data_IF_651360629516
#
_entry.id   IF_651360629516
#
_cell.length_a   1.000
_cell.length_b   1.000
_cell.length_c   1.000
_cell.angle_alpha   90.00
_cell.angle_beta   90.00
_cell.angle_gamma   90.00
#
_symmetry.space_group_name_H-M   'P 1'
#
loop_
_entity.id
_entity.type
_entity.pdbx_description
1 polymer ?
#
# COMPACT_ATOMS: atom_id res chain seq x y z
N UNK A 1 -0.75 -3.76 12.22
CA UNK A 1 -0.20 -4.00 10.98
C UNK A 1 -0.02 -2.48 11.23
N UNK A 2 1.49 -1.89 10.58
CA UNK A 2 1.37 -0.64 11.54
C UNK A 2 1.17 0.18 9.61
N UNK A 3 0.93 0.02 8.79
CA UNK A 3 1.04 0.48 7.08
C UNK A 3 -0.16 1.06 7.34
N UNK A 4 -1.40 0.74 7.81
CA UNK A 4 -2.53 1.35 7.71
C UNK A 4 -3.13 2.70 8.42
N UNK A 5 -2.87 3.11 9.60
CA UNK A 5 -3.12 4.09 10.44
C UNK A 5 -2.55 5.77 10.07
N UNK A 6 -1.73 5.48 8.63
CA UNK A 6 -1.19 6.43 8.70
C UNK A 6 -0.71 6.33 7.13
N UNK A 7 -0.50 7.98 6.61
CA UNK A 7 -0.08 7.51 5.24
C UNK A 7 0.86 8.55 5.36
N UNK A 8 1.78 8.71 4.80
CA UNK A 8 3.53 9.28 4.55
C UNK A 8 3.19 10.19 3.56
N UNK A 9 3.93 11.71 3.59
CA UNK A 9 4.60 12.24 2.57
C UNK A 9 6.09 12.99 3.09
N UNK A 10 6.72 13.65 2.49
CA UNK A 10 7.75 14.64 2.64
C UNK A 10 7.76 15.42 3.42
N UNK A 11 6.62 15.64 3.73
CA UNK A 11 6.41 16.94 4.68
C UNK A 11 5.89 16.19 6.27
N UNK A 12 5.64 14.86 6.34
CA UNK A 12 5.42 14.47 7.67
C UNK A 12 4.24 13.70 7.57
N UNK A 13 3.25 13.37 8.36
CA UNK A 13 1.96 12.06 8.20
C UNK A 13 0.86 12.53 8.14
N UNK A 14 -0.08 11.84 8.06
CA UNK A 14 -1.62 11.95 7.77
C UNK A 14 -1.82 11.14 8.65
N UNK A 15 -2.92 11.31 9.47
CA UNK A 15 -3.65 10.06 10.56
C UNK A 15 -4.42 9.66 9.57
N UNK A 16 -4.53 8.15 9.26
CA UNK A 16 -5.63 7.64 8.98
C UNK A 16 -7.16 7.43 10.23
N UNK A 17 -8.12 7.20 9.08
CA UNK A 17 -10.01 7.10 10.08
C UNK A 17 -10.04 5.62 9.60
N UNK A 18 -9.74 4.65 10.60
CA UNK A 18 -9.75 3.25 10.26
C UNK A 18 -11.31 2.80 9.81
N UNK A 19 -11.62 2.03 8.76
CA UNK A 19 -12.52 1.37 8.23
C UNK A 19 -13.23 0.44 9.28
N UNK A 20 -12.43 -0.31 10.14
CA UNK A 20 -13.25 -1.34 11.14
C UNK A 20 -12.80 -0.33 12.65
N UNK A 21 -13.90 -0.81 13.52
CA UNK A 21 -14.34 -0.19 14.57
C UNK A 21 -12.79 -0.88 15.53
N UNK A 22 -12.59 -1.70 15.80
CA UNK A 22 -11.66 -2.57 16.42
C UNK A 22 -10.27 -1.62 16.19
N UNK A 23 -10.22 -1.21 15.19
CA UNK A 23 -8.83 -0.48 14.91
C UNK A 23 -8.81 1.06 15.01
N UNK A 24 -9.73 1.58 15.20
CA UNK A 24 -10.23 3.04 15.33
C UNK A 24 -9.44 3.26 16.75
N UNK A 25 -8.42 3.12 17.10
CA UNK A 25 -7.48 3.78 18.28
C UNK A 25 -5.85 3.36 17.74
N UNK A 26 -5.51 2.90 16.88
CA UNK A 26 -4.28 2.48 16.10
C UNK A 26 -3.53 3.75 15.42
N UNK A 27 -4.49 4.66 14.86
CA UNK A 27 -3.78 5.66 14.67
C UNK A 27 -3.36 6.97 15.60
N UNK A 28 -4.14 6.69 17.16
CA UNK A 28 -3.49 7.17 18.34
C UNK A 28 -2.02 6.83 18.47
N UNK A 29 -2.04 5.59 18.54
CA UNK A 29 -0.55 5.31 18.95
C UNK A 29 0.41 5.74 17.82
N UNK A 30 0.15 5.25 16.71
CA UNK A 30 0.95 6.04 15.27
C UNK A 30 1.46 7.38 15.73
N UNK A 31 0.23 8.31 16.34
CA UNK A 31 0.51 9.73 16.24
C UNK A 31 1.72 9.98 17.64
N UNK A 32 1.20 9.25 18.76
CA UNK A 32 2.31 9.60 20.10
C UNK A 32 3.96 8.92 19.56
N UNK A 33 3.74 7.83 18.96
CA UNK A 33 5.36 7.40 18.42
C UNK A 33 5.56 8.65 17.89
N UNK A 34 5.19 8.62 16.22
CA UNK A 34 5.77 10.35 15.60
C UNK A 34 6.03 11.18 16.42
N UNK A 35 5.08 12.10 17.01
CA UNK A 35 5.69 13.14 18.08
C UNK A 35 6.48 12.84 18.83
N UNK A 36 7.16 11.61 19.45
CA UNK A 36 8.46 11.48 20.44
C UNK A 36 9.08 11.46 19.68
N UNK A 37 9.41 11.08 18.06
CA UNK A 37 10.57 11.36 17.50
C UNK A 37 11.04 12.37 16.38
N UNK A 38 10.01 13.79 16.63
CA UNK A 38 9.52 15.03 15.83
C UNK A 38 8.99 14.88 14.42
N UNK A 39 8.64 13.77 13.90
CA UNK A 39 7.81 13.67 12.73
C UNK A 39 6.86 14.72 12.61
N UNK A 40 6.60 15.43 11.69
CA UNK A 40 5.21 16.21 11.40
C UNK A 40 3.91 15.44 11.54
N UNK A 41 3.04 15.90 12.04
CA UNK A 41 1.92 15.62 11.89
C UNK A 41 0.54 16.45 11.17
N UNK A 42 0.64 16.57 9.76
CA UNK A 42 0.04 17.08 8.81
C UNK A 42 -1.29 17.34 8.99
N UNK A 43 -2.05 16.80 9.57
CA UNK A 43 -3.59 15.90 9.57
C UNK A 43 -4.09 14.95 9.90
N UNK A 44 -5.51 15.12 10.10
CA UNK A 44 -5.98 13.33 10.19
C UNK A 44 -7.16 13.81 9.44
N UNK A 45 -7.96 12.42 8.97
CA UNK A 45 -8.84 12.13 8.69
C UNK A 45 -10.67 12.00 9.26
N UNK A 46 -11.12 12.83 9.14
CA UNK A 46 -12.17 12.44 10.24
C UNK A 46 -13.31 12.02 9.48
N UNK A 47 -14.26 11.77 10.58
CA UNK A 47 -15.91 10.99 9.97
C UNK A 47 -16.71 12.34 9.47
N UNK A 48 -17.04 11.77 8.04
CA UNK A 48 -17.54 10.22 8.00
C UNK A 48 -16.42 9.87 6.14
N UNK A 49 -15.25 10.28 6.40
CA UNK A 49 -13.94 10.17 5.83
C UNK A 49 -13.66 8.91 6.60
N UNK A 50 -13.12 7.65 5.42
CA UNK A 50 -12.28 6.61 6.04
C UNK A 50 -11.05 6.25 4.91
N UNK A 51 -10.40 6.16 5.56
CA UNK A 51 -8.94 5.63 4.71
C UNK A 51 -7.98 5.25 5.73
N UNK A 52 -7.42 4.14 4.86
CA UNK A 52 -6.57 3.17 5.76
C UNK A 52 -5.42 3.21 4.71
N UNK A 53 -4.15 3.24 5.43
CA UNK A 53 -2.62 3.82 4.44
C UNK A 53 -2.35 2.45 3.49
N UNK A 54 -3.25 1.37 3.61
CA UNK A 54 -2.89 0.01 2.38
C UNK A 54 -3.52 0.32 1.48
N UNK A 55 -4.62 1.13 1.37
CA UNK A 55 -5.25 1.96 -0.02
C UNK A 55 -4.69 2.89 -0.79
N UNK A 56 -3.60 3.33 -0.24
CA UNK A 56 -2.68 4.90 -0.77
C UNK A 56 -1.05 4.70 -0.94
N UNK A 57 -0.90 4.37 -2.31
CA UNK A 57 0.35 4.13 -3.37
C UNK A 57 0.72 5.10 -3.98
N UNK A 58 1.98 5.35 -3.41
CA UNK A 58 2.35 6.41 -4.37
C UNK A 58 3.19 6.26 -6.01
N UNK A 59 2.68 6.18 -7.20
CA UNK A 59 2.79 6.00 -7.92
C UNK A 59 4.37 6.55 -8.70
N UNK A 60 4.90 7.92 -8.26
CA UNK A 60 5.35 8.74 -8.41
C UNK A 60 5.32 9.61 -7.70
N UNK A 61 6.14 10.44 -7.84
CA UNK A 61 6.62 11.35 -6.65
C UNK A 61 5.63 12.44 -6.39
N UNK A 62 4.68 12.70 -7.07
CA UNK A 62 3.43 13.63 -7.28
C UNK A 62 2.06 13.04 -7.58
N UNK A 63 2.38 11.58 -7.69
CA UNK A 63 1.08 10.53 -7.91
C UNK A 63 0.48 10.09 -7.23
N UNK A 64 -0.76 9.91 -6.45
CA UNK A 64 -1.24 9.10 -6.07
C UNK A 64 -2.23 8.33 -6.84
N UNK A 65 -2.14 7.12 -5.84
CA UNK A 65 -3.16 5.43 -6.84
C UNK A 65 -3.98 5.53 -4.88
N UNK A 66 -5.38 5.59 -5.00
CA UNK A 66 -6.20 5.44 -3.97
C UNK A 66 -7.11 4.42 -4.04
N UNK A 67 -7.13 3.26 -3.42
CA UNK A 67 -8.58 2.27 -3.48
C UNK A 67 -9.19 2.62 -2.79
N UNK A 68 -10.61 2.50 -3.55
CA UNK A 68 -12.16 2.83 -2.61
C UNK A 68 -12.39 1.95 -2.50
N UNK A 69 -13.06 1.53 -1.68
CA UNK A 69 -14.06 0.14 -0.92
C UNK A 69 -14.39 0.33 0.28
N UNK A 70 -14.08 -0.74 1.01
CA UNK A 70 -15.09 -1.19 2.33
C UNK A 70 -14.35 0.04 3.61
N UNK A 71 -12.70 -0.25 3.14
CA UNK A 71 -11.84 0.30 4.26
C UNK A 71 -11.07 2.08 3.92
N UNK A 72 -11.33 2.19 2.47
CA UNK A 72 -11.34 4.07 2.10
C UNK A 72 -11.97 4.33 1.58
N UNK A 73 -13.14 5.44 1.87
CA UNK A 73 -13.93 6.13 1.05
C UNK A 73 -14.01 7.40 0.58
N UNK A 74 -14.75 7.95 -0.52
CA UNK A 74 -14.71 9.37 -1.15
C UNK A 74 -14.55 10.45 0.03
N UNK A 75 -15.08 10.57 0.81
CA UNK A 75 -15.09 11.74 2.04
C UNK A 75 -12.96 11.54 2.41
N UNK A 76 -12.86 9.92 2.82
CA UNK A 76 -11.62 10.30 3.02
C UNK A 76 -10.77 10.38 2.04
N UNK A 77 -10.10 10.12 0.75
CA UNK A 77 -10.11 10.50 -0.54
C UNK A 77 -9.96 11.61 -0.58
N UNK A 78 -10.95 12.36 -0.41
CA UNK A 78 -11.14 14.33 -0.76
C UNK A 78 -10.44 15.00 0.42
N UNK A 79 -10.34 14.12 1.75
CA UNK A 79 -9.81 15.25 3.23
C UNK A 79 -8.45 14.80 2.84
N UNK A 80 -8.12 13.58 2.77
CA UNK A 80 -6.17 12.96 2.29
C UNK A 80 -5.74 14.43 1.36
N UNK A 81 -6.64 14.39 0.24
CA UNK A 81 -6.35 15.67 -1.04
C UNK A 81 -5.75 16.49 -0.55
N UNK A 82 -7.38 17.30 0.16
CA UNK A 82 -6.87 18.42 0.67
C UNK A 82 -5.57 18.75 1.79
N UNK A 83 -5.75 18.12 2.86
CA UNK A 83 -4.54 17.63 3.65
C UNK A 83 -2.94 17.76 2.67
N UNK A 84 -2.56 17.46 1.52
CA UNK A 84 -1.28 16.92 0.67
C UNK A 84 -1.18 18.54 0.36
N UNK A 85 -2.65 18.98 -0.27
CA UNK A 85 -2.10 19.92 -1.12
C UNK A 85 -1.29 20.48 -2.45
N UNK A 86 -0.74 20.97 -2.40
CA UNK A 86 0.32 20.82 -3.74
C UNK A 86 1.46 19.81 -3.69
N UNK A 87 1.87 19.17 -2.34
CA UNK A 87 2.56 17.85 -2.44
C UNK A 87 1.99 17.03 -3.33
N UNK A 88 0.85 16.61 -3.48
CA UNK A 88 0.02 15.68 -5.05
C UNK A 88 -0.46 16.38 -6.36
N UNK A 89 0.11 16.28 -7.49
CA UNK A 89 -0.47 17.07 -8.62
C UNK A 89 -1.93 16.28 -9.12
N UNK A 90 -1.70 14.72 -8.95
CA UNK A 90 -3.21 13.40 -9.54
C UNK A 90 -3.41 13.00 -8.26
N UNK A 91 -4.17 12.53 -8.36
CA UNK A 91 -4.64 11.55 -7.34
C UNK A 91 -5.83 10.52 -8.21
N UNK A 92 -5.49 9.10 -8.57
CA UNK A 92 -6.27 7.96 -9.41
C UNK A 92 -7.21 7.19 -8.04
N UNK A 93 -8.26 7.83 -8.45
CA UNK A 93 -9.29 6.61 -7.35
C UNK A 93 -9.64 5.18 -8.01
N UNK A 94 -8.86 4.73 -7.53
CA UNK A 94 -9.45 2.95 -7.88
C UNK A 94 -10.47 2.03 -7.13
N UNK A 95 -11.64 1.78 -8.04
CA UNK A 95 -12.51 0.86 -7.54
C UNK A 95 -12.00 -0.61 -7.43
N UNK A 96 -12.21 -0.78 -5.66
CA UNK A 96 -12.19 -2.34 -5.42
C UNK A 96 -13.13 -2.89 -5.26
N UNK A 97 -13.76 -3.90 -6.28
CA UNK A 97 -14.37 -5.15 -5.61
C UNK A 97 -14.28 -5.63 -4.41
N UNK A 98 -15.71 -6.34 -4.30
CA UNK A 98 -16.55 -7.00 -3.18
C UNK A 98 -15.26 -8.08 -2.65
N UNK A 99 -15.15 -8.89 -3.97
CA UNK A 99 -14.09 -10.37 -3.45
C UNK A 99 -15.00 -11.09 -2.21
N UNK A 100 -14.56 -11.01 -1.31
CA UNK A 100 -14.32 -11.93 0.08
C UNK A 100 -15.65 -11.31 0.99
N UNK A 101 -16.02 -9.83 0.48
CA UNK A 101 -17.04 -9.20 1.42
C UNK A 101 -16.24 -7.65 2.33
N UNK A 102 -17.26 -7.25 2.81
CA UNK A 102 -16.69 -6.20 3.79
C UNK A 102 -15.75 -6.63 5.10
N UNK A 103 -15.81 -7.69 5.49
CA UNK A 103 -15.30 -7.85 6.51
C UNK A 103 -13.70 -8.31 6.10
N UNK A 104 -13.45 -9.09 4.56
CA UNK A 104 -12.13 -9.05 4.24
C UNK A 104 -11.20 -7.91 4.41
N UNK A 105 -10.13 -8.03 4.28
CA UNK A 105 -8.87 -7.15 4.21
C UNK A 105 -8.43 -7.30 3.03
N UNK A 106 -9.14 -6.53 1.72
CA UNK A 106 -8.63 -6.14 0.79
C UNK A 106 -8.59 -4.23 0.32
N UNK A 107 -7.66 -4.33 0.27
CA UNK A 107 -6.80 -2.45 -0.13
C UNK A 107 -5.83 -2.97 -1.26
N UNK A 108 -6.28 -1.89 -1.83
CA UNK A 108 -5.09 -1.75 -3.48
C UNK A 108 -4.10 -2.22 -3.22
N UNK A 109 -2.82 -2.04 -1.98
CA UNK A 109 -1.71 -3.05 -1.59
C UNK A 109 -2.32 -3.99 -1.42
N UNK A 110 -3.04 -4.66 -1.65
CA UNK A 110 -3.35 -6.88 -1.66
C UNK A 110 -2.91 -6.78 -3.01
N UNK A 111 -3.48 -5.51 -4.17
CA UNK A 111 -3.34 -6.13 -5.48
C UNK A 111 -2.01 -5.54 -6.40
N UNK A 112 -1.44 -4.62 -5.57
CA UNK A 112 -0.22 -3.84 -6.39
C UNK A 112 0.87 -3.41 -5.02
N UNK A 113 1.84 -3.65 -5.73
CA UNK A 113 2.88 -3.53 -4.69
C UNK A 113 4.25 -2.98 -5.61
N UNK A 114 4.60 -1.37 -5.82
CA UNK A 114 6.13 -1.05 -6.71
C UNK A 114 6.72 -1.63 -5.55
N UNK A 115 8.43 -2.06 -7.06
CA UNK A 115 9.32 -2.77 -6.43
C UNK A 115 10.37 -2.21 -6.35
N UNK A 116 10.30 -0.95 -7.66
CA UNK A 116 11.32 -0.43 -8.25
C UNK A 116 10.44 1.32 -8.82
N UNK A 117 11.30 2.30 -8.99
CA UNK A 117 10.69 2.82 -10.34
C UNK A 117 10.69 2.57 -11.49
N UNK A 118 9.40 2.97 -11.55
CA UNK A 118 8.36 1.88 -13.27
C UNK A 118 8.13 0.81 -13.31
N UNK A 119 8.64 -0.24 -12.31
CA UNK A 119 8.01 -1.32 -12.03
C UNK A 119 7.21 -1.68 -10.53
N UNK A 120 6.53 -2.45 -11.17
CA UNK A 120 5.42 -2.60 -10.17
C UNK A 120 4.80 -4.41 -10.50
N UNK A 121 4.95 -5.12 -9.34
CA UNK A 121 4.23 -6.31 -9.31
C UNK A 121 2.11 -5.92 -9.09
N UNK A 122 1.58 -6.68 -9.92
CA UNK A 122 0.42 -6.84 -9.58
C UNK A 122 -0.38 -7.81 -9.90
N UNK A 123 -1.35 -8.33 -8.78
CA UNK A 123 -2.97 -8.85 -9.67
C UNK A 123 -3.65 -8.44 -10.30
N UNK A 124 -4.17 -8.60 -11.60
CA UNK A 124 -4.70 -8.03 -12.28
C UNK A 124 -5.92 -8.26 -12.09
N UNK A 125 -6.23 -9.54 -11.73
CA UNK A 125 -7.90 -9.91 -11.37
C UNK A 125 -8.48 -9.21 -10.39
N UNK A 126 -8.01 -8.37 -9.97
CA UNK A 126 -8.65 -7.72 -8.56
C UNK A 126 -8.65 -6.11 -8.69
N UNK A 127 -7.92 -5.61 -10.05
CA UNK A 127 -7.90 -4.15 -10.45
C UNK A 127 -8.65 -3.97 -11.63
N UNK A 128 -9.35 -2.98 -11.50
CA UNK A 128 -10.20 -2.77 -12.48
C UNK A 128 -9.04 -1.77 -14.18
N UNK A 129 -9.66 -2.40 -14.90
CA UNK A 129 -9.42 -2.03 -17.07
C UNK A 129 -8.48 -0.74 -17.07
N UNK A 130 -9.17 0.17 -16.11
CA UNK A 130 -9.14 1.72 -16.44
C UNK A 130 -7.69 2.12 -15.49
N UNK A 131 -7.25 1.37 -14.17
CA UNK A 131 -6.63 1.41 -13.57
C UNK A 131 -5.04 0.97 -14.47
N UNK A 132 -5.10 -0.31 -14.65
CA UNK A 132 -4.38 -1.11 -15.77
C UNK A 132 -3.80 -0.29 -16.83
N UNK A 133 -4.74 0.71 -17.63
CA UNK A 133 -4.47 1.60 -18.86
C UNK A 133 -3.44 2.22 -18.23
N UNK A 134 -3.64 3.11 -17.41
CA UNK A 134 -3.12 4.60 -16.55
C UNK A 134 -1.42 4.17 -16.10
N UNK A 135 -1.39 2.95 -15.26
CA UNK A 135 -0.20 2.19 -15.52
C UNK A 135 0.35 1.94 -16.41
N UNK A 136 0.00 1.41 -17.83
CA UNK A 136 0.61 1.24 -18.94
C UNK A 136 0.81 2.65 -19.95
N UNK A 137 0.04 4.10 -19.68
CA UNK A 137 -0.04 4.85 -20.41
C UNK A 137 1.42 5.70 -19.36
N UNK A 138 1.88 5.45 -18.67
CA UNK A 138 3.07 5.87 -18.02
C UNK A 138 4.24 4.97 -17.73
N UNK A 139 4.11 4.30 -18.84
CA UNK A 139 5.14 3.34 -18.94
C UNK A 139 5.99 2.57 -18.06
N UNK A 140 5.19 2.12 -17.11
CA UNK A 140 5.17 1.17 -15.81
C UNK A 140 5.19 -0.14 -16.39
N UNK A 141 6.21 -0.93 -15.98
CA UNK A 141 6.87 -2.28 -16.47
C UNK A 141 6.11 -2.98 -15.28
N UNK A 142 4.82 -3.74 -15.45
CA UNK A 142 4.11 -4.47 -14.58
C UNK A 142 4.65 -6.11 -14.55
N UNK A 143 4.66 -6.79 -13.75
CA UNK A 143 4.77 -8.00 -13.33
C UNK A 143 3.59 -8.36 -12.95
N UNK A 144 2.94 -9.89 -13.13
CA UNK A 144 1.74 -10.38 -12.82
C UNK A 144 1.88 -11.68 -12.18
N UNK A 145 1.37 -11.23 -10.84
CA UNK A 145 1.45 -12.45 -9.77
C UNK A 145 0.80 -13.46 -10.41
N UNK A 146 1.31 -14.73 -10.18
CA UNK A 146 0.23 -16.15 -10.69
C UNK A 146 -1.43 -16.17 -9.82
N UNK A 147 -2.05 -16.68 -9.89
CA UNK A 147 -3.23 -16.82 -9.04
C UNK A 147 -3.00 -17.97 -7.84
N UNK A 148 -1.89 -18.70 -8.40
CA UNK A 148 -1.86 -20.28 -7.37
C UNK A 148 -0.99 -18.82 -5.58
N UNK A 149 0.13 -18.26 -6.06
CA UNK A 149 0.42 -17.05 -5.07
C UNK A 149 -0.18 -16.39 -4.68
N UNK A 150 -1.97 -15.53 -4.63
CA UNK A 150 -2.56 -14.89 -4.17
C UNK A 150 -2.46 -15.00 -2.59
N UNK A 151 -3.03 -16.12 -2.27
CA UNK A 151 -3.59 -16.37 -0.95
C UNK A 151 -2.27 -16.58 -0.08
N UNK A 152 -1.38 -16.86 -0.80
CA UNK A 152 0.08 -16.68 -0.36
C UNK A 152 1.12 -15.67 0.27
N UNK A 153 0.38 -14.71 -0.06
CA UNK A 153 0.86 -13.19 0.10
C UNK A 153 1.95 -12.96 -1.15
N UNK A 154 1.66 -13.63 -2.61
CA UNK A 154 2.79 -13.56 -3.50
C UNK A 154 2.81 -11.70 -4.02
N UNK A 155 1.91 -11.34 -4.07
CA UNK A 155 1.65 -9.87 -4.44
C UNK A 155 2.26 -8.99 -3.24
N UNK A 156 2.39 -8.76 -1.92
CA UNK A 156 2.48 -8.26 -1.01
C UNK A 156 4.35 -8.18 -0.86
N UNK A 157 4.82 -7.56 -1.45
CA UNK A 157 6.15 -6.93 -1.40
C UNK A 157 7.20 -5.94 -1.50
N UNK A 158 7.81 -5.86 -0.40
CA UNK A 158 7.98 -4.25 0.23
C UNK A 158 9.26 -4.56 -0.89
N UNK A 159 9.18 -2.95 -0.97
CA UNK A 159 10.84 -2.56 -1.55
C UNK A 159 11.29 -2.23 -0.67
N UNK A 160 12.61 -2.13 -0.13
CA UNK A 160 13.52 -1.95 0.63
C UNK A 160 14.44 -1.04 0.45
N UNK A 161 14.91 -0.74 -1.36
CA UNK A 161 16.13 -0.27 -1.49
C UNK A 161 16.30 -0.46 -2.96
N UNK A 162 16.79 0.30 -3.51
CA UNK A 162 16.58 0.21 -5.20
C UNK A 162 17.08 -1.21 -5.57
N UNK A 163 15.90 -1.56 -6.26
CA UNK A 163 16.51 -3.49 -7.32
C UNK A 163 16.36 -4.41 -5.67
N UNK A 164 16.19 -3.72 -4.58
CA UNK A 164 15.96 -4.91 -3.29
C UNK A 164 14.24 -4.73 -2.76
N UNK A 165 13.59 -5.93 -2.92
CA UNK A 165 12.82 -6.72 -2.14
C UNK A 165 12.75 -7.35 -1.04
N UNK A 166 11.39 -7.47 -0.34
CA UNK A 166 11.57 -8.56 0.59
C UNK A 166 9.56 -9.05 0.78
N UNK A 167 9.82 -10.45 0.70
CA UNK A 167 8.37 -11.13 0.47
C UNK A 167 8.41 -12.37 1.53
N UNK A 168 6.89 -12.98 1.61
CA UNK A 168 6.85 -14.32 2.07
C UNK A 168 7.15 -15.17 1.20
N UNK A 169 8.18 -16.06 2.52
CA UNK A 169 8.48 -17.27 1.22
C UNK A 169 7.65 -18.28 0.79
N UNK A 170 8.05 -19.38 -0.16
CA UNK A 170 7.01 -20.05 -0.44
C UNK A 170 6.49 -19.93 -2.00
N UNK A 171 6.87 -18.02 -2.57
CA UNK A 171 5.84 -17.81 -3.25
C UNK A 171 7.11 -17.98 -4.72
N UNK A 172 7.31 -18.75 -5.18
CA UNK A 172 8.74 -19.33 -5.97
C UNK A 172 8.31 -18.67 -7.30
N UNK A 173 7.34 -18.56 -7.72
CA UNK A 173 7.07 -18.02 -9.41
C UNK A 173 7.09 -16.87 -9.10
N UNK A 174 6.35 -16.09 -7.87
CA UNK A 174 6.47 -14.52 -8.47
C UNK A 174 7.95 -14.22 -7.55
N UNK A 175 8.51 -14.48 -7.01
CA UNK A 175 10.12 -14.41 -6.83
C UNK A 175 11.06 -14.25 -7.74
N UNK A 176 10.73 -15.44 -8.95
CA UNK A 176 11.89 -15.68 -10.11
C UNK A 176 11.44 -14.88 -10.80
N UNK A 177 9.75 -14.38 -11.12
CA UNK A 177 9.58 -12.90 -11.85
C UNK A 177 10.06 -11.71 -11.20
N UNK A 178 10.57 -11.48 -10.82
CA UNK A 178 11.15 -10.52 -9.97
C UNK A 178 12.35 -10.39 -10.16
N UNK A 179 13.48 -11.61 -9.89
CA UNK A 179 14.54 -12.18 -9.82
C UNK A 179 14.76 -11.57 -11.20
N UNK A 180 14.00 -12.02 -12.26
CA UNK A 180 14.43 -11.76 -13.73
C UNK A 180 14.65 -10.53 -14.15
N UNK A 181 13.86 -9.21 -13.47
CA UNK A 181 14.56 -8.27 -14.06
C UNK A 181 15.21 -7.30 -12.96
N UNK A 182 16.07 -8.32 -12.47
CA UNK A 182 16.88 -7.64 -11.88
C UNK A 182 16.90 -7.26 -10.54
N UNK A 183 16.13 -7.33 -9.53
CA UNK A 183 15.73 -6.97 -8.06
C UNK A 183 16.33 -8.59 -7.39
N UNK A 184 16.97 -8.02 -6.44
CA UNK A 184 17.26 -9.01 -5.42
C UNK A 184 16.35 -8.93 -4.31
N UNK A 185 15.66 -10.52 -4.56
CA UNK A 185 14.58 -10.79 -3.52
C UNK A 185 14.93 -11.51 -1.86
N UNK A 186 14.99 -10.82 -1.13
CA UNK A 186 14.81 -11.08 0.47
C UNK A 186 13.66 -11.91 0.73
N UNK A 187 13.38 -13.34 1.18
CA UNK A 187 12.32 -14.11 1.80
C UNK A 187 12.58 -14.17 3.62
N UNK A 188 11.36 -14.21 4.17
CA UNK A 188 11.37 -14.54 5.48
C UNK A 188 9.98 -15.24 5.02
N UNK A 189 10.67 -16.36 6.62
CA UNK A 189 9.01 -17.24 6.87
C UNK A 189 7.50 -16.19 7.48
N UNK A 190 6.63 -16.24 6.91
CA UNK A 190 5.79 -15.99 6.94
C UNK A 190 4.72 -16.28 7.76
N UNK A 191 5.04 -17.78 8.36
CA UNK A 191 3.57 -18.85 8.21
C UNK A 191 2.81 -18.09 9.50
N UNK A 192 3.33 -17.85 10.81
CA UNK A 192 2.76 -16.90 11.97
C UNK A 192 2.11 -15.87 11.45
N UNK A 193 2.92 -14.42 11.50
CA UNK A 193 2.61 -13.11 11.41
C UNK A 193 2.15 -12.70 10.68
N UNK A 194 2.33 -13.61 9.00
CA UNK A 194 2.21 -12.68 7.24
C UNK A 194 0.47 -13.73 6.90
N UNK A 195 0.51 -15.09 7.36
CA UNK A 195 0.11 -16.09 6.38
C UNK A 195 -1.55 -15.91 7.50
N UNK A 196 -1.46 -16.22 8.57
CA UNK A 196 -2.43 -16.44 9.78
C UNK A 196 -3.00 -14.94 10.06
N UNK A 197 -2.32 -13.83 10.29
CA UNK A 197 -2.39 -12.43 10.28
C UNK A 197 -2.71 -11.55 9.45
N UNK A 198 -3.47 -12.45 7.29
CA UNK A 198 -3.36 -12.19 6.63
C UNK A 198 -2.59 -10.89 6.20
N UNK A 199 -1.69 -10.69 6.30
CA UNK A 199 -1.14 -9.18 5.88
C UNK A 199 0.69 -9.76 5.76
N UNK A 200 0.95 -9.18 4.21
CA UNK A 200 3.12 -9.36 4.06
C UNK A 200 3.33 -8.33 4.71
N UNK A 201 4.53 -8.19 4.50
CA UNK A 201 5.65 -7.21 4.85
C UNK A 201 5.38 -5.56 4.84
N UNK A 202 4.66 -5.61 3.88
CA UNK A 202 4.24 -3.84 3.30
C UNK A 202 3.09 -3.88 4.69
N UNK A 203 2.27 -4.65 5.20
CA UNK A 203 1.33 -4.64 6.00
C UNK A 203 2.08 -4.46 7.57
N UNK A 204 3.35 -4.87 7.71
CA UNK A 204 3.88 -5.35 8.86
C UNK A 204 4.33 -3.89 9.27
N UNK A 205 4.93 -3.18 8.07
CA UNK A 205 6.04 -1.62 8.28
C UNK A 205 5.22 -0.47 7.71
N UNK A 206 6.23 0.51 8.01
CA UNK A 206 5.61 2.12 7.46
C UNK A 206 7.00 2.78 7.32
N UNK A 207 7.25 2.34 6.11
CA UNK A 207 8.62 3.07 5.92
C UNK A 207 8.09 4.90 6.14
N UNK A 208 9.26 5.92 6.81
CA UNK A 208 8.03 6.77 6.54
C UNK A 208 9.58 7.60 6.42
N UNK A 209 10.76 7.72 6.44
CA UNK A 209 12.22 7.96 5.74
C UNK A 209 12.96 7.24 4.97
N UNK A 210 13.08 7.60 3.41
CA UNK A 210 13.97 6.92 2.40
C UNK A 210 15.12 7.98 2.03
N UNK A 211 15.89 7.50 1.63
CA UNK A 211 17.01 8.19 1.57
C UNK A 211 17.13 7.92 0.02
N UNK A 212 17.49 9.05 -0.87
CA UNK A 212 17.63 9.35 -2.21
C UNK A 212 19.09 8.11 -2.51
N UNK A 213 19.30 7.68 -3.02
CA UNK A 213 20.70 7.23 -2.95
C UNK A 213 21.34 7.80 -4.14
#
# INVERSE_FOLDING_TARGET
>A
YTHDPCVVSDKGIILCNMGKKDRAHEPHAIKEYFESINVPILGHIESPGKLEGGDVVWVDTKTLAIGEGYRSNRHGIKQLKAILGDLVEEIITVPLPHWNGKNDCLHLMSNLSPLDYNLFLIYPRLLPVSFIQFLNDRRIELIEAPDSEYDSMGCNVLAIGHKKVIMVDGNSITKNLIEKKGIEVFTYDGTEISLKGAGGPTCLTRPFLRTSL
#
